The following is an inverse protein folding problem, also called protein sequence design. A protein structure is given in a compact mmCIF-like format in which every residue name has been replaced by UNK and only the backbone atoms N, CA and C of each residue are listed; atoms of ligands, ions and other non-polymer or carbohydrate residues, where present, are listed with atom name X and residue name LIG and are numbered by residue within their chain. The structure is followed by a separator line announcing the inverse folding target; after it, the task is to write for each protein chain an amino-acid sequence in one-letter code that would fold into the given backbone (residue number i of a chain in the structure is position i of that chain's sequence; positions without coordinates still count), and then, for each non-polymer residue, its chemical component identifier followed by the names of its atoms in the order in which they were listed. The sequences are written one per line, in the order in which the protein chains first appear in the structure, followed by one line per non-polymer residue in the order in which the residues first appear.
data_IF_688203034829
#
_entry.id   IF_688203034829
#
_cell.length_a   1.000
_cell.length_b   1.000
_cell.length_c   1.000
_cell.angle_alpha   90.00
_cell.angle_beta   90.00
_cell.angle_gamma   90.00
#
_symmetry.space_group_name_H-M   'P 1'
#
loop_
_entity.id
_entity.type
_entity.pdbx_description
1 polymer ?
#
# COMPACT_ATOMS: atom_id res chain seq x y z
N UNK A 1 11.75 -7.31 11.59
CA UNK A 1 10.98 -7.40 9.97
C UNK A 1 10.81 -6.35 9.42
N UNK A 2 11.04 -6.75 7.45
CA UNK A 2 11.39 -5.75 6.33
C UNK A 2 9.64 -4.43 6.63
N UNK A 3 8.51 -5.01 7.18
CA UNK A 3 7.39 -4.33 7.52
C UNK A 3 7.88 -2.84 8.93
N UNK A 4 7.91 -3.72 9.52
CA UNK A 4 8.63 -2.46 10.41
C UNK A 4 10.07 -1.81 10.17
N UNK A 5 10.45 -2.38 9.54
CA UNK A 5 11.59 -1.02 8.71
C UNK A 5 11.01 -0.40 8.07
N UNK A 6 10.10 -0.67 7.18
CA UNK A 6 9.45 0.72 6.52
C UNK A 6 8.45 1.57 7.03
N UNK A 7 7.85 1.13 8.33
CA UNK A 7 7.09 1.92 9.38
C UNK A 7 7.51 2.65 9.98
N UNK A 8 8.57 2.41 10.13
CA UNK A 8 10.09 3.64 11.12
C UNK A 8 9.98 5.04 9.79
N UNK A 9 9.62 4.74 8.78
CA UNK A 9 10.17 6.11 7.90
C UNK A 9 8.85 6.16 6.96
N UNK A 10 8.14 5.38 6.47
CA UNK A 10 6.97 5.63 6.08
C UNK A 10 5.65 5.53 6.47
N UNK A 11 4.33 6.12 6.37
CA UNK A 11 3.26 5.49 6.71
C UNK A 11 2.54 4.16 6.23
N UNK A 12 1.60 3.77 7.07
CA UNK A 12 1.36 2.37 6.85
C UNK A 12 -0.03 2.12 6.71
N UNK A 13 -0.68 1.39 5.22
CA UNK A 13 -2.00 1.26 5.32
C UNK A 13 -2.27 0.08 5.27
N UNK A 14 -3.57 -0.36 6.30
CA UNK A 14 -3.37 -1.97 6.13
C UNK A 14 -4.92 -1.97 4.93
N UNK A 15 -4.78 -2.86 4.31
CA UNK A 15 -5.39 -3.17 3.16
C UNK A 15 -5.75 -4.50 3.34
N UNK A 16 -6.90 -5.22 2.80
CA UNK A 16 -7.83 -6.42 2.80
C UNK A 16 -7.49 -7.10 1.25
N UNK A 17 -8.35 -7.87 1.42
CA UNK A 17 -7.96 -9.10 0.26
C UNK A 17 -8.50 -8.66 -0.89
N UNK A 18 -9.77 -7.73 -0.69
CA UNK A 18 -10.24 -7.07 -2.16
C UNK A 18 -9.27 -5.83 -3.05
N UNK A 19 -8.61 -5.39 -1.73
CA UNK A 19 -7.72 -4.26 -2.16
C UNK A 19 -6.24 -4.96 -2.16
N UNK A 20 -6.20 -6.20 -1.91
CA UNK A 20 -4.97 -6.42 -2.44
C UNK A 20 -4.74 -6.84 -3.99
N UNK A 21 -5.88 -7.17 -4.29
CA UNK A 21 -6.53 -7.81 -5.96
C UNK A 21 -6.21 -6.81 -6.68
N UNK A 22 -6.95 -5.48 -6.41
CA UNK A 22 -6.98 -4.43 -7.18
C UNK A 22 -6.02 -4.22 -7.56
N UNK A 23 -5.04 -4.06 -6.47
CA UNK A 23 -3.57 -3.53 -6.57
C UNK A 23 -2.40 -4.47 -7.73
N UNK A 24 -3.00 -5.85 -7.58
CA UNK A 24 -2.45 -7.10 -9.04
C UNK A 24 -3.08 -6.59 -9.82
N UNK A 25 -3.99 -5.96 -10.09
CA UNK A 25 -4.76 -5.75 -11.48
C UNK A 25 -3.85 -4.40 -11.85
N UNK A 26 -3.04 -3.39 -11.11
CA UNK A 26 -2.89 -2.74 -11.13
C UNK A 26 -3.63 -1.48 -10.98
N UNK A 27 -4.80 -1.42 -10.44
CA UNK A 27 -5.53 -0.42 -10.27
C UNK A 27 -4.97 0.49 -8.85
N UNK A 28 -5.87 2.01 -8.89
CA UNK A 28 -5.73 2.53 -7.55
C UNK A 28 -6.75 2.12 -6.47
N UNK A 29 -6.38 2.64 -5.46
CA UNK A 29 -7.31 2.19 -4.81
C UNK A 29 -7.57 3.93 -4.23
N UNK A 30 -8.58 3.27 -2.92
CA UNK A 30 -9.07 5.19 -2.47
C UNK A 30 -7.99 5.84 -1.99
N UNK A 31 -8.64 6.55 -1.53
CA UNK A 31 -7.51 7.74 -1.10
C UNK A 31 -7.27 7.84 0.32
N UNK A 32 -5.81 7.42 0.55
CA UNK A 32 -5.46 6.93 1.96
C UNK A 32 -5.57 8.36 2.51
N UNK A 33 -4.83 7.81 4.18
CA UNK A 33 -5.34 9.04 4.81
C UNK A 33 -3.70 9.86 5.24
N UNK A 34 -3.10 9.09 4.74
CA UNK A 34 -1.49 9.99 4.71
C UNK A 34 -1.39 10.55 3.51
N UNK A 35 -0.73 11.79 3.64
CA UNK A 35 -0.48 12.39 2.46
C UNK A 35 1.16 11.99 1.90
N UNK A 36 0.93 11.85 0.36
CA UNK A 36 2.70 11.18 0.09
C UNK A 36 2.53 9.88 -0.73
N UNK A 37 3.50 9.19 -0.08
CA UNK A 37 3.97 8.23 -0.51
C UNK A 37 3.73 7.36 1.01
N UNK A 38 3.82 5.91 0.73
CA UNK A 38 3.08 4.81 2.03
C UNK A 38 3.08 3.40 1.81
N UNK A 39 3.37 2.51 2.66
CA UNK A 39 3.11 1.29 2.42
C UNK A 39 1.73 0.27 2.32
N UNK A 40 1.63 -0.51 1.61
CA UNK A 40 0.43 -1.29 2.06
C UNK A 40 0.75 -2.47 2.36
N UNK A 41 -0.13 -2.90 3.86
CA UNK A 41 0.18 -3.88 4.64
C UNK A 41 -1.21 -4.87 4.04
N UNK A 42 -0.87 -5.93 3.77
CA UNK A 42 -1.86 -6.94 3.62
C UNK A 42 -2.40 -7.45 4.85
N UNK A 43 -3.26 -8.35 4.87
CA UNK A 43 -4.39 -8.66 5.82
C UNK A 43 -2.81 -9.88 6.70
N UNK A 44 -1.94 -10.80 6.01
CA UNK A 44 -1.11 -11.56 6.86
C UNK A 44 0.37 -10.40 7.28
N UNK A 45 0.25 -9.43 7.18
CA UNK A 45 1.30 -8.37 7.83
C UNK A 45 2.21 -7.83 7.41
N UNK A 46 2.40 -8.91 5.77
CA UNK A 46 3.45 -8.22 5.03
C UNK A 46 3.17 -7.07 4.10
N UNK A 47 4.23 -6.64 3.89
CA UNK A 47 4.30 -5.45 2.69
C UNK A 47 3.80 -5.42 1.25
N UNK A 48 2.80 -5.62 0.80
CA UNK A 48 2.49 -5.96 -1.15
C UNK A 48 2.88 -4.67 -1.60
N UNK A 49 2.82 -3.31 -1.55
CA UNK A 49 2.90 -2.59 -2.56
C UNK A 49 3.62 -0.92 -1.65
N UNK A 50 3.90 -0.21 -2.26
CA UNK A 50 4.22 1.33 -2.13
C UNK A 50 3.09 1.93 -2.94
N UNK A 51 2.58 3.22 -2.19
CA UNK A 51 1.06 3.71 -2.71
C UNK A 51 1.60 5.02 -2.60
N UNK A 52 1.23 5.92 -3.51
CA UNK A 52 1.52 7.26 -3.62
C UNK A 52 -0.29 8.17 -4.12
N UNK A 53 -0.23 8.52 -2.77
CA UNK A 53 -1.56 9.10 -2.45
C UNK A 53 -1.37 10.47 -3.67
N UNK A 54 -2.31 10.57 -4.18
CA UNK A 54 -3.12 11.54 -5.76
C UNK A 54 -4.12 11.99 -5.52
N UNK A 55 -4.83 12.79 -6.13
CA UNK A 55 -5.77 13.19 -6.13
C UNK A 55 -7.22 12.61 -5.99
N UNK A 56 -6.90 11.54 -7.05
CA UNK A 56 -8.00 10.65 -7.55
C UNK A 56 -7.77 9.22 -6.75
N UNK A 57 -6.82 8.78 -5.81
CA UNK A 57 -6.76 7.61 -5.16
C UNK A 57 -5.28 7.58 -4.67
N UNK A 58 -4.97 6.55 -4.43
CA UNK A 58 -3.53 6.31 -3.76
C UNK A 58 -3.04 5.20 -5.09
N UNK A 59 -2.13 5.41 -5.64
CA UNK A 59 -1.56 4.80 -6.81
C UNK A 59 -0.49 4.21 -6.55
N UNK A 60 -0.64 2.66 -7.01
CA UNK A 60 0.94 1.74 -6.72
C UNK A 60 1.72 2.60 -7.55
N UNK A 61 2.68 2.63 -7.13
CA UNK A 61 4.46 2.92 -7.31
C UNK A 61 5.14 1.58 -7.64
N UNK A 62 4.38 0.48 -6.26
CA UNK A 62 5.48 -0.54 -6.77
C UNK A 62 4.44 -1.85 -6.15
N UNK A 63 4.25 -3.13 -7.03
CA UNK A 63 3.79 -3.91 -6.24
C UNK A 63 4.51 -4.98 -6.07
N UNK A 64 5.01 -5.75 -4.77
CA UNK A 64 5.42 -6.87 -4.54
C UNK A 64 4.92 -8.73 -4.79
N UNK A 65 5.71 -8.83 -5.27
CA UNK A 65 5.13 -10.54 -5.41
C UNK A 65 5.45 -11.05 -4.09
N UNK A 66 4.26 -12.44 -4.09
CA UNK A 66 5.16 -12.80 -2.68
C UNK A 66 5.60 -14.28 -3.18
#
# INVERSE_FOLDING_TARGET
ALAESIAAVMPIRHIDLQEMQELSFGRSLTKSEFSGVGVAIGPNGDAVAILENREYGAQPLAVFNS
#
